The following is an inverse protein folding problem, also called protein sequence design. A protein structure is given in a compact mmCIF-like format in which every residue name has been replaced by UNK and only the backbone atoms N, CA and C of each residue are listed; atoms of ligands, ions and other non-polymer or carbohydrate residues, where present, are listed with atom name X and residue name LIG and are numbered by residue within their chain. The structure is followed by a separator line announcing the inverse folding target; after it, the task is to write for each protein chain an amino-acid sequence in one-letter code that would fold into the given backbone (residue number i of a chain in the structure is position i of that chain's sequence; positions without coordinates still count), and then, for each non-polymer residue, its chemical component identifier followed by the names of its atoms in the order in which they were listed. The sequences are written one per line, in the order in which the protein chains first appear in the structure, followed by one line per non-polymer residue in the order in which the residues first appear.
data_IF_765315177840
#
_entry.id   IF_765315177840
#
_cell.length_a   1.000
_cell.length_b   1.000
_cell.length_c   1.000
_cell.angle_alpha   90.00
_cell.angle_beta   90.00
_cell.angle_gamma   90.00
#
_symmetry.space_group_name_H-M   'P 1'
#
loop_
_entity.id
_entity.type
_entity.pdbx_description
1 polymer ?
#
# COMPACT_ATOMS: atom_id res chain seq x y z
N UNK A 1 -20.90 8.14 11.81
CA UNK A 1 -19.97 7.02 10.83
C UNK A 1 -19.04 7.80 9.46
N UNK A 2 -17.72 8.32 9.86
CA UNK A 2 -16.62 8.73 8.74
C UNK A 2 -16.51 7.56 8.32
N UNK A 3 -16.75 7.61 6.83
CA UNK A 3 -15.96 6.60 5.97
C UNK A 3 -14.72 6.30 5.76
N UNK A 4 -13.72 5.67 6.36
CA UNK A 4 -12.61 5.35 5.77
C UNK A 4 -13.02 4.17 4.51
N UNK A 5 -12.94 4.95 3.27
CA UNK A 5 -12.91 3.74 2.39
C UNK A 5 -11.38 3.44 2.32
N UNK A 6 -10.94 2.03 2.22
CA UNK A 6 -9.75 1.71 1.51
C UNK A 6 -9.28 0.68 2.87
N UNK A 7 -9.37 -0.24 3.33
CA UNK A 7 -8.73 -1.21 3.81
C UNK A 7 -8.16 -2.45 3.27
N UNK A 8 -8.51 -2.83 2.50
CA UNK A 8 -7.92 -3.53 1.63
C UNK A 8 -6.42 -3.97 0.85
N UNK A 9 -5.86 -2.72 1.71
CA UNK A 9 -4.09 -2.81 1.09
C UNK A 9 -3.19 -3.67 1.89
N UNK A 10 -1.90 -3.46 1.44
CA UNK A 10 -0.79 -4.07 2.49
C UNK A 10 -0.73 -4.26 3.59
N UNK A 11 -1.08 -3.26 4.25
CA UNK A 11 -1.05 -3.58 5.82
C UNK A 11 -2.11 -3.79 6.27
N UNK A 12 -3.61 -3.51 5.85
CA UNK A 12 -4.84 -4.24 6.04
C UNK A 12 -5.01 -5.47 5.82
N UNK A 13 -4.66 -5.85 4.85
CA UNK A 13 -4.55 -7.67 4.90
C UNK A 13 -3.87 -8.12 5.48
N UNK A 14 -2.68 -8.17 6.17
CA UNK A 14 -1.19 -8.58 6.81
C UNK A 14 -2.25 -8.33 8.69
N UNK A 15 -3.32 -7.36 8.62
CA UNK A 15 -3.85 -6.94 10.32
C UNK A 15 -4.49 -8.13 10.47
N UNK A 16 -5.63 -7.99 8.81
CA UNK A 16 -6.79 -8.95 8.66
C UNK A 16 -6.59 -10.63 9.11
N UNK A 17 -5.04 -10.88 8.35
CA UNK A 17 -4.13 -12.32 8.53
C UNK A 17 -4.09 -12.73 9.82
N UNK A 18 -3.56 -11.89 10.51
CA UNK A 18 -2.66 -12.10 11.81
C UNK A 18 -4.40 -12.36 12.93
N UNK A 19 -5.60 -11.18 12.67
CA UNK A 19 -6.37 -11.04 13.98
C UNK A 19 -7.23 -12.51 13.70
N UNK A 20 -7.39 -13.45 12.11
CA UNK A 20 -7.61 -14.69 12.09
C UNK A 20 -6.89 -15.55 12.56
N UNK A 21 -5.93 -15.49 12.45
CA UNK A 21 -4.99 -16.29 13.16
C UNK A 21 -5.34 -16.64 14.76
N UNK A 22 -5.17 -15.10 15.14
CA UNK A 22 -5.00 -15.00 16.91
C UNK A 22 -6.45 -15.50 17.23
N UNK A 23 -7.62 -15.78 16.69
CA UNK A 23 -9.11 -15.97 17.07
C UNK A 23 -9.78 -16.44 16.09
N UNK A 24 -9.77 -17.98 16.06
CA UNK A 24 -10.52 -18.44 15.08
C UNK A 24 -12.04 -17.92 14.88
N UNK A 25 -12.60 -17.39 16.20
CA UNK A 25 -13.94 -17.75 16.47
C UNK A 25 -14.17 -15.74 15.88
N UNK A 26 -13.57 -15.22 15.57
CA UNK A 26 -14.08 -13.81 14.99
C UNK A 26 -13.84 -14.23 13.34
N UNK A 27 -15.52 -13.42 12.88
CA UNK A 27 -15.28 -13.12 11.85
C UNK A 27 -15.03 -11.67 11.09
N UNK A 28 -14.14 -11.45 10.14
CA UNK A 28 -13.57 -10.39 9.84
C UNK A 28 -13.76 -9.70 8.19
N UNK A 29 -14.33 -8.79 7.94
CA UNK A 29 -14.25 -8.59 7.11
C UNK A 29 -13.54 -7.62 6.80
N UNK A 30 -12.88 -7.40 5.26
CA UNK A 30 -12.02 -6.45 4.39
C UNK A 30 -12.44 -5.73 3.42
N UNK A 31 -12.94 -4.55 3.63
CA UNK A 31 -13.37 -4.11 2.60
C UNK A 31 -12.02 -3.17 1.57
N UNK A 32 -12.03 -3.12 0.63
CA UNK A 32 -10.75 -2.58 -0.21
C UNK A 32 -11.74 -1.98 -1.73
N UNK A 33 -11.52 -1.34 -2.09
CA UNK A 33 -11.61 -0.87 -3.42
C UNK A 33 -10.59 -0.96 -4.41
N UNK A 34 -11.79 -1.32 -5.82
CA UNK A 34 -11.23 -2.11 -6.87
C UNK A 34 -11.07 -3.68 -7.24
N UNK A 35 -10.91 -4.06 -7.84
CA UNK A 35 -10.89 -5.18 -8.57
C UNK A 35 -10.62 -6.51 -7.58
N UNK A 36 -10.95 -7.60 -7.85
CA UNK A 36 -10.23 -8.92 -7.11
C UNK A 36 -8.87 -9.10 -8.87
N UNK A 37 -7.89 -9.42 -8.15
CA UNK A 37 -6.70 -9.34 -9.17
C UNK A 37 -5.64 -10.75 -9.08
N UNK A 38 -6.73 -11.93 -8.02
CA UNK A 38 -6.09 -13.17 -8.10
C UNK A 38 -5.42 -13.91 -9.46
N UNK A 39 -6.01 -14.38 -10.45
CA UNK A 39 -6.24 -14.51 -11.22
C UNK A 39 -5.63 -13.69 -12.81
N UNK A 40 -4.97 -12.80 -12.35
CA UNK A 40 -4.64 -11.18 -13.25
C UNK A 40 -3.32 -11.72 -13.42
N UNK A 41 -3.12 -12.24 -14.60
CA UNK A 41 -1.46 -12.68 -14.93
C UNK A 41 -0.22 -11.40 -14.68
N UNK A 42 -1.29 -10.00 -15.53
CA UNK A 42 -0.41 -9.00 -14.98
C UNK A 42 0.09 -8.68 -13.88
N UNK A 43 -0.53 -8.97 -12.36
CA UNK A 43 -0.26 -8.90 -11.51
C UNK A 43 0.25 -10.04 -11.15
N UNK A 44 0.43 -11.23 -11.12
CA UNK A 44 1.05 -12.95 -10.47
C UNK A 44 1.96 -12.74 -11.10
N UNK A 45 2.03 -12.07 -12.42
CA UNK A 45 3.77 -12.42 -13.07
C UNK A 45 5.01 -10.70 -12.74
N UNK A 46 5.74 -11.12 -11.91
CA UNK A 46 6.07 -9.75 -11.74
C UNK A 46 7.22 -8.80 -13.16
N UNK A 47 7.52 -9.91 -14.01
CA UNK A 47 7.67 -9.19 -15.29
C UNK A 47 6.95 -7.88 -15.94
N UNK A 48 5.63 -8.04 -15.76
CA UNK A 48 4.66 -6.83 -16.69
C UNK A 48 4.77 -5.64 -14.82
N UNK A 49 5.28 -5.87 -14.55
CA UNK A 49 5.07 -4.75 -12.85
C UNK A 49 5.03 -3.41 -13.80
N UNK A 50 6.47 -3.31 -15.02
CA UNK A 50 6.90 -1.91 -15.30
C UNK A 50 5.66 -1.69 -16.45
N UNK A 51 4.91 -2.20 -17.40
CA UNK A 51 3.49 -2.22 -18.25
C UNK A 51 2.71 -1.76 -17.65
N UNK A 52 2.12 -2.25 -16.38
CA UNK A 52 1.14 -1.89 -15.16
C UNK A 52 1.25 -0.55 -15.17
N UNK A 53 2.40 -0.12 -15.07
CA UNK A 53 2.65 1.73 -14.20
C UNK A 53 2.60 2.49 -15.26
N UNK A 54 2.98 1.97 -16.89
CA UNK A 54 2.29 2.91 -17.79
C UNK A 54 0.93 2.86 -18.23
N UNK A 55 0.14 1.83 -17.81
CA UNK A 55 -1.43 1.97 -18.49
C UNK A 55 -2.04 2.53 -17.36
N UNK A 56 -1.95 3.18 -16.94
CA UNK A 56 -2.92 4.26 -15.74
C UNK A 56 -4.45 4.34 -16.13
N UNK A 57 -5.69 4.08 -15.62
CA UNK A 57 -6.70 4.02 -15.67
C UNK A 57 -7.66 2.71 -15.10
N UNK A 58 -7.28 1.45 -15.01
CA UNK A 58 -8.23 0.16 -14.21
C UNK A 58 -7.49 0.27 -13.16
N UNK A 59 -6.20 0.17 -12.48
CA UNK A 59 -5.44 -0.40 -11.72
C UNK A 59 -4.36 0.38 -10.56
N UNK A 60 -5.09 1.90 -11.07
CA UNK A 60 -4.24 3.14 -10.74
C UNK A 60 -5.01 3.98 -10.56
N UNK A 61 -5.05 4.69 -9.02
CA UNK A 61 -5.72 6.17 -8.95
C UNK A 61 -4.80 6.91 -9.21
N UNK A 62 -5.34 8.25 -9.94
CA UNK A 62 -4.20 9.03 -9.91
C UNK A 62 -4.52 10.18 -9.23
N UNK A 63 -3.82 10.79 -8.40
CA UNK A 63 -4.04 11.89 -7.76
C UNK A 63 -3.39 13.38 -8.25
N UNK A 64 -3.54 14.11 -9.01
CA UNK A 64 -2.74 15.61 -9.78
C UNK A 64 -2.61 16.22 -8.11
N UNK A 65 -1.83 17.02 -8.35
CA UNK A 65 -1.59 18.11 -7.08
C UNK A 65 -2.11 19.55 -7.95
N UNK A 66 -2.10 20.50 -7.18
CA UNK A 66 -2.03 21.74 -7.75
C UNK A 66 -0.71 22.26 -8.35
N UNK A 67 -0.25 23.29 -9.21
CA UNK A 67 0.57 23.31 -9.44
C UNK A 67 1.60 24.14 -8.25
N UNK A 68 2.89 23.58 -7.95
CA UNK A 68 3.88 23.37 -7.24
C UNK A 68 5.18 24.92 -7.77
N UNK A 69 5.09 25.74 -6.79
CA UNK A 69 6.24 26.98 -7.52
C UNK A 69 7.34 26.63 -7.24
N UNK A 70 7.69 25.72 -6.89
CA UNK A 70 9.28 24.96 -6.28
C UNK A 70 9.02 23.74 -7.58
N UNK A 71 8.58 23.55 -8.17
CA UNK A 71 9.00 22.95 -9.35
C UNK A 71 8.72 23.31 -10.54
N UNK A 72 8.33 24.72 -11.00
CA UNK A 72 8.52 25.21 -11.91
C UNK A 72 6.97 25.11 -12.15
N UNK A 73 5.91 25.94 -11.46
CA UNK A 73 4.29 25.41 -11.54
C UNK A 73 4.17 24.42 -12.42
N UNK A 74 4.91 22.95 -12.13
CA UNK A 74 4.63 21.82 -12.53
C UNK A 74 3.38 21.19 -11.51
N UNK A 75 2.53 20.53 -12.14
CA UNK A 75 1.43 19.69 -11.32
C UNK A 75 1.77 18.58 -11.41
N UNK A 76 2.03 18.06 -10.46
CA UNK A 76 2.39 16.63 -9.64
C UNK A 76 1.56 15.56 -9.93
N UNK A 77 1.38 14.36 -10.78
CA UNK A 77 0.79 13.24 -10.65
C UNK A 77 1.07 12.43 -9.30
N UNK A 78 0.51 11.87 -8.68
CA UNK A 78 1.10 11.03 -8.01
C UNK A 78 -0.24 9.59 -7.89
N UNK A 79 0.21 8.33 -8.20
CA UNK A 79 -0.33 7.23 -8.26
C UNK A 79 -0.20 6.47 -7.03
N UNK A 80 -1.40 5.97 -6.70
CA UNK A 80 -1.72 5.15 -5.99
C UNK A 80 -2.56 3.58 -6.35
N UNK A 81 -2.50 2.27 -5.86
CA UNK A 81 -2.68 1.45 -6.02
C UNK A 81 -4.85 1.64 -6.11
N UNK A 82 -5.21 0.99 -7.07
CA UNK A 82 -7.06 1.19 -7.26
C UNK A 82 -7.22 -0.57 -7.27
N UNK A 83 -6.76 -1.25 -6.79
CA UNK A 83 -6.89 -2.73 -6.54
C UNK A 83 -6.63 -3.47 -5.63
N UNK A 84 -7.51 -4.69 -5.23
CA UNK A 84 -7.36 -5.14 -3.93
C UNK A 84 -5.92 -5.41 -3.80
N UNK A 85 -5.02 -5.48 -2.50
CA UNK A 85 -3.63 -5.63 -2.11
C UNK A 85 -3.20 -4.35 -2.23
N UNK A 86 -4.16 -3.63 -2.90
CA UNK A 86 -3.21 -2.11 -2.51
C UNK A 86 -1.74 -2.00 -3.30
N UNK A 87 -1.13 -1.44 -2.78
CA UNK A 87 0.68 -0.98 -3.07
C UNK A 87 1.35 -1.99 -3.54
N UNK A 88 1.51 -2.81 -2.50
CA UNK A 88 1.95 -4.72 -3.22
C UNK A 88 1.43 -5.28 -4.46
N UNK A 89 0.34 -5.01 -4.82
CA UNK A 89 -0.27 -5.52 -6.21
C UNK A 89 0.28 -4.90 -7.65
N UNK A 90 0.85 -3.62 -7.17
CA UNK A 90 1.71 -2.37 -8.31
C UNK A 90 2.72 -2.27 -8.55
N UNK A 91 3.57 -2.62 -7.01
CA UNK A 91 5.07 -1.98 -6.99
C UNK A 91 5.92 -2.70 -7.60
N UNK A 92 7.38 -2.61 -7.19
CA UNK A 92 8.28 -2.90 -8.48
C UNK A 92 9.03 -4.14 -7.45
N UNK A 93 8.29 -4.71 -6.87
CA UNK A 93 8.52 -6.02 -6.14
C UNK A 93 9.88 -5.86 -5.27
N UNK A 94 10.47 -4.46 -5.17
CA UNK A 94 11.48 -4.57 -3.85
C UNK A 94 11.47 -4.24 -2.81
N UNK A 95 12.92 -5.33 -1.90
CA UNK A 95 12.02 -5.01 -0.51
C UNK A 95 13.28 -4.82 -0.31
N UNK A 96 12.69 -2.88 0.50
CA UNK A 96 13.51 -2.32 1.35
C UNK A 96 13.53 -2.38 3.23
N UNK A 97 13.93 -2.25 4.06
CA UNK A 97 13.90 -1.56 5.40
C UNK A 97 14.37 -0.60 5.68
N UNK A 98 14.03 0.42 5.97
CA UNK A 98 14.42 1.74 7.05
C UNK A 98 15.50 1.56 7.92
N UNK A 99 16.25 3.00 7.91
CA UNK A 99 17.88 2.66 9.05
C UNK A 99 17.41 2.36 10.20
N UNK A 100 17.91 2.21 11.33
CA UNK A 100 17.72 2.87 12.83
C UNK A 100 17.48 3.79 13.08
N UNK A 101 18.08 4.73 12.55
CA UNK A 101 17.81 6.14 12.80
C UNK A 101 16.29 6.43 12.62
N UNK A 102 15.74 5.73 11.40
CA UNK A 102 14.50 6.54 10.57
C UNK A 102 13.16 6.12 11.68
N UNK A 103 13.21 4.67 12.33
CA UNK A 103 12.75 4.57 13.25
C UNK A 103 12.53 5.35 14.33
N UNK A 104 13.53 5.78 15.11
CA UNK A 104 14.02 6.22 16.08
C UNK A 104 13.48 8.26 15.87
N UNK A 105 13.80 8.48 14.83
CA UNK A 105 12.97 9.32 14.54
C UNK A 105 11.46 10.15 14.74
N UNK A 106 10.85 8.64 14.54
CA UNK A 106 8.88 9.21 14.62
C UNK A 106 8.77 9.93 15.87
N UNK A 107 9.79 9.24 16.78
CA UNK A 107 9.53 9.90 18.47
C UNK A 107 8.42 9.08 19.47
N UNK A 108 7.61 8.36 18.58
CA UNK A 108 6.27 7.88 19.36
C UNK A 108 6.84 6.27 20.11
N UNK A 109 6.56 6.13 21.41
CA UNK A 109 6.71 4.98 22.12
C UNK A 109 6.36 3.65 21.31
N UNK A 110 7.20 3.03 21.88
CA UNK A 110 7.09 1.38 21.20
C UNK A 110 7.67 1.63 20.03
N UNK A 111 7.92 2.70 19.26
CA UNK A 111 8.36 2.46 17.71
C UNK A 111 9.50 3.14 17.16
N UNK A 112 10.29 2.39 18.37
CA UNK A 112 12.05 2.95 17.98
C UNK A 112 12.44 1.82 17.30
N UNK A 113 13.41 1.62 16.97
CA UNK A 113 14.23 0.59 16.35
C UNK A 113 14.61 -0.94 17.29
N UNK A 114 14.41 -0.02 17.97
CA UNK A 114 14.31 -1.46 19.02
C UNK A 114 13.06 -2.08 19.03
N UNK A 115 12.06 -1.51 18.84
CA UNK A 115 10.40 -1.69 19.24
C UNK A 115 10.09 -2.11 17.92
N UNK A 116 10.57 -1.93 16.54
CA UNK A 116 10.57 -2.36 15.28
C UNK A 116 11.67 -3.27 14.94
N UNK A 117 12.68 -3.51 14.97
CA UNK A 117 13.41 -4.52 14.67
C UNK A 117 14.10 -5.45 15.49
N UNK A 118 13.83 -6.04 16.70
CA UNK A 118 13.70 -6.36 17.67
C UNK A 118 12.79 -7.86 17.88
N UNK A 119 11.93 -8.00 17.55
CA UNK A 119 10.62 -8.83 17.62
C UNK A 119 11.07 -10.42 16.80
#
# INVERSE_FOLDING_TARGET
MTLANGLGGSAGYVVASRLSDADPSLSILVIGCGPDNRDDSTVVHPIFAFGRMATCGKTMLNYSSIKEPRTAERVINTVSAGLLGGGSAINMSTYQRPERFDYNCWKVPGWSANGCCHS
#
